data_IF_060349034366
#
_entry.id   IF_060349034366
#
_cell.length_a   1.000
_cell.length_b   1.000
_cell.length_c   1.000
_cell.angle_alpha   90.00
_cell.angle_beta   90.00
_cell.angle_gamma   90.00
#
_symmetry.space_group_name_H-M   'P 1'
#
loop_
_entity.id
_entity.type
_entity.pdbx_description
1 polymer ?
#
# COMPACT_ATOMS: atom_id res chain seq x y z
N UNK A 1 42.39 35.67 -51.18
CA UNK A 1 41.07 35.10 -52.31
C UNK A 1 40.32 34.35 -51.16
N UNK A 2 38.99 35.42 -50.34
CA UNK A 2 37.40 34.90 -51.26
C UNK A 2 36.84 34.19 -49.87
N UNK A 3 36.12 34.81 -49.35
CA UNK A 3 34.57 34.88 -49.31
C UNK A 3 33.96 33.52 -49.17
N UNK A 4 32.84 33.33 -48.43
CA UNK A 4 31.83 34.29 -47.80
C UNK A 4 30.95 33.15 -46.67
N UNK A 5 30.25 33.15 -45.95
CA UNK A 5 29.38 32.83 -45.24
C UNK A 5 28.58 33.01 -46.21
N UNK A 6 26.65 32.57 -45.84
CA UNK A 6 26.23 32.67 -44.39
C UNK A 6 25.18 31.69 -43.56
N UNK A 7 24.80 32.29 -42.94
CA UNK A 7 23.78 31.57 -41.75
C UNK A 7 22.12 31.26 -42.69
N UNK A 8 21.33 30.47 -42.20
CA UNK A 8 20.27 30.07 -42.53
C UNK A 8 19.05 29.64 -40.56
N UNK A 9 18.61 30.28 -40.78
CA UNK A 9 17.56 30.62 -39.20
C UNK A 9 16.77 29.26 -39.97
N UNK A 10 16.38 28.28 -38.75
CA UNK A 10 14.99 27.21 -38.90
C UNK A 10 14.28 27.51 -37.25
N UNK A 11 12.67 28.45 -37.71
CA UNK A 11 11.83 28.09 -36.75
C UNK A 11 11.04 26.88 -36.66
N UNK A 12 10.65 26.61 -35.35
CA UNK A 12 10.06 24.95 -35.46
C UNK A 12 8.81 24.94 -35.94
N UNK A 13 8.47 24.10 -37.09
CA UNK A 13 7.27 23.84 -37.27
C UNK A 13 6.51 22.54 -37.05
N UNK A 14 5.39 22.59 -36.24
CA UNK A 14 4.76 21.23 -36.35
C UNK A 14 4.18 20.21 -37.69
N UNK A 15 4.53 18.79 -37.15
CA UNK A 15 3.83 17.95 -37.70
C UNK A 15 4.78 16.74 -37.61
N UNK A 16 4.70 15.53 -36.43
CA UNK A 16 4.81 14.67 -36.58
C UNK A 16 4.25 13.51 -35.80
N UNK A 17 2.80 13.71 -36.63
CA UNK A 17 2.32 12.29 -36.20
C UNK A 17 2.06 11.16 -37.50
N UNK A 18 2.36 10.00 -37.04
CA UNK A 18 2.28 9.00 -38.17
C UNK A 18 4.24 8.39 -38.15
N UNK A 19 4.25 7.56 -37.09
CA UNK A 19 5.14 6.33 -37.59
C UNK A 19 4.95 5.62 -36.45
N UNK A 20 3.72 4.62 -36.45
CA UNK A 20 3.30 3.26 -35.48
C UNK A 20 3.04 2.69 -36.32
N UNK A 21 3.61 1.92 -37.50
CA UNK A 21 3.21 0.72 -37.91
C UNK A 21 4.76 -0.23 -37.94
N UNK A 22 5.55 -0.50 -37.31
CA UNK A 22 6.42 -2.09 -37.76
C UNK A 22 7.27 -2.39 -36.23
N UNK A 23 6.56 -3.34 -35.29
CA UNK A 23 7.45 -4.31 -35.28
C UNK A 23 6.50 -5.13 -33.82
N UNK A 24 6.13 -6.74 -34.74
CA UNK A 24 5.37 -7.72 -34.03
C UNK A 24 5.98 -8.08 -33.21
N UNK A 25 5.75 -7.75 -31.62
CA UNK A 25 6.20 -8.75 -30.61
C UNK A 25 4.32 -9.18 -30.07
N UNK A 26 4.50 -10.22 -30.47
CA UNK A 26 3.36 -11.56 -29.55
C UNK A 26 3.15 -11.41 -28.42
N UNK A 27 2.44 -10.14 -27.74
CA UNK A 27 1.82 -10.75 -26.17
C UNK A 27 0.57 -10.26 -26.22
N UNK A 28 -0.16 -11.37 -26.54
CA UNK A 28 -1.49 -11.23 -26.46
C UNK A 28 -2.34 -10.32 -25.66
N UNK A 29 -2.58 -9.00 -26.27
CA UNK A 29 -3.20 -7.82 -25.29
C UNK A 29 -4.44 -8.84 -24.26
N UNK A 30 -4.41 -9.06 -23.47
CA UNK A 30 -5.61 -9.03 -22.54
C UNK A 30 -6.32 -8.02 -22.26
N UNK A 31 -7.89 -8.34 -22.28
CA UNK A 31 -8.54 -7.03 -21.34
C UNK A 31 -8.00 -6.69 -20.02
N UNK A 32 -7.79 -6.08 -20.37
CA UNK A 32 -6.92 -5.29 -19.04
C UNK A 32 -8.56 -5.14 -17.81
N UNK A 33 -8.66 -5.63 -16.83
CA UNK A 33 -9.58 -5.73 -16.23
C UNK A 33 -9.90 -4.02 -15.82
N UNK A 34 -11.14 -4.39 -15.11
CA UNK A 34 -12.09 -2.76 -14.65
C UNK A 34 -10.47 -2.52 -13.20
N UNK A 35 -10.64 -3.21 -12.47
CA UNK A 35 -9.18 -3.11 -11.29
C UNK A 35 -7.93 -3.11 -12.07
N UNK A 36 -7.53 -3.31 -12.71
CA UNK A 36 -5.91 -2.91 -13.26
C UNK A 36 -6.26 -1.41 -14.00
N UNK A 37 -7.31 -1.04 -14.88
CA UNK A 37 -7.38 0.24 -15.36
C UNK A 37 -7.67 1.24 -13.99
N UNK A 38 -8.40 1.15 -13.14
CA UNK A 38 -8.46 2.00 -11.73
C UNK A 38 -7.08 2.08 -11.31
N UNK A 39 -6.31 0.79 -11.09
CA UNK A 39 -5.02 1.61 -10.58
C UNK A 39 -4.06 2.24 -11.38
N UNK A 40 -3.96 1.77 -12.58
CA UNK A 40 -3.38 3.12 -13.33
C UNK A 40 -3.83 4.27 -13.92
N UNK A 41 -5.60 4.28 -13.48
CA UNK A 41 -5.82 5.80 -13.62
C UNK A 41 -5.03 6.49 -12.59
N UNK A 42 -5.84 5.61 -11.02
CA UNK A 42 -5.22 6.43 -10.10
C UNK A 42 -4.28 6.84 -9.65
N UNK A 43 -3.24 5.51 -9.68
CA UNK A 43 -2.23 6.30 -9.44
C UNK A 43 -1.52 6.91 -10.49
N UNK A 44 -1.99 7.72 -11.26
CA UNK A 44 -1.78 8.65 -11.91
C UNK A 44 -1.59 10.15 -11.40
N UNK A 45 -2.63 10.38 -10.57
CA UNK A 45 -3.23 11.41 -9.45
C UNK A 45 -2.10 11.55 -8.48
N UNK A 46 -2.28 12.93 -7.81
CA UNK A 46 -0.86 13.38 -6.99
C UNK A 46 -1.60 12.30 -5.81
N UNK A 47 -0.49 11.97 -5.31
CA UNK A 47 -0.42 11.13 -3.69
C UNK A 47 -1.41 10.09 -3.74
N UNK A 48 -1.89 9.33 -5.36
CA UNK A 48 -2.46 8.43 -5.54
C UNK A 48 -4.02 8.53 -4.91
N UNK A 49 -4.65 9.50 -4.64
CA UNK A 49 -5.59 10.13 -4.47
C UNK A 49 -6.87 10.56 -5.53
N UNK A 50 -7.59 10.27 -5.72
CA UNK A 50 -9.06 10.89 -6.69
C UNK A 50 -10.40 11.11 -5.89
N UNK A 51 -11.50 12.09 -6.41
CA UNK A 51 -12.62 11.98 -5.52
C UNK A 51 -13.56 10.79 -6.92
N UNK A 52 -14.52 10.47 -6.00
CA UNK A 52 -15.45 9.40 -6.75
C UNK A 52 -15.69 10.12 -8.11
N UNK A 53 -16.07 11.07 -7.91
CA UNK A 53 -16.89 11.56 -9.29
C UNK A 53 -16.30 12.44 -10.15
N UNK A 54 -14.59 12.32 -9.76
CA UNK A 54 -13.59 12.48 -11.05
C UNK A 54 -13.67 11.66 -11.66
N UNK A 55 -13.85 10.20 -10.89
CA UNK A 55 -13.97 9.19 -12.02
C UNK A 55 -14.58 9.08 -13.60
N UNK A 56 -15.51 9.33 -13.28
CA UNK A 56 -16.41 9.65 -14.37
C UNK A 56 -16.60 10.77 -15.53
N UNK A 57 -16.26 12.02 -14.78
CA UNK A 57 -15.77 13.02 -15.36
C UNK A 57 -14.87 12.83 -16.89
N UNK A 58 -13.47 11.92 -16.80
CA UNK A 58 -12.58 11.86 -17.71
C UNK A 58 -12.43 10.56 -18.13
N UNK A 59 -12.21 9.60 -17.01
CA UNK A 59 -12.25 8.03 -17.82
C UNK A 59 -13.26 6.59 -17.54
N UNK A 60 -14.37 7.26 -17.22
CA UNK A 60 -15.28 5.86 -17.07
C UNK A 60 -16.66 6.34 -17.58
N UNK A 61 -17.47 5.60 -18.51
CA UNK A 61 -18.78 5.59 -18.37
C UNK A 61 -20.19 5.43 -17.49
N UNK A 62 -20.62 6.15 -17.37
CA UNK A 62 -22.13 6.22 -15.94
C UNK A 62 -22.72 5.12 -15.76
N UNK A 63 -22.75 4.73 -16.83
CA UNK A 63 -23.32 3.00 -16.83
C UNK A 63 -22.70 2.13 -16.26
N UNK A 64 -20.46 2.04 -15.83
CA UNK A 64 -19.84 1.80 -15.55
C UNK A 64 -19.69 2.10 -14.13
N UNK A 65 -21.01 2.70 -13.47
CA UNK A 65 -20.68 2.89 -12.68
C UNK A 65 -20.83 2.28 -11.10
N UNK A 66 -21.68 0.79 -11.25
CA UNK A 66 -21.78 -0.17 -10.24
C UNK A 66 -20.51 -1.25 -10.44
N UNK A 67 -20.02 -1.79 -11.49
CA UNK A 67 -19.01 -2.31 -11.81
C UNK A 67 -18.05 -2.05 -10.87
N UNK A 68 -17.70 -1.10 -11.42
CA UNK A 68 -16.42 -0.05 -10.30
C UNK A 68 -16.31 0.37 -8.93
N UNK A 69 -18.00 0.36 -8.56
CA UNK A 69 -18.13 -0.25 -7.15
C UNK A 69 -18.41 -0.56 -6.70
N UNK A 70 -18.53 -2.15 -7.14
CA UNK A 70 -18.04 -3.46 -6.94
C UNK A 70 -16.67 -3.94 -6.61
N UNK A 71 -15.91 -3.30 -7.76
CA UNK A 71 -14.73 -3.57 -7.51
C UNK A 71 -13.39 -3.11 -6.24
N UNK A 72 -14.29 -1.61 -6.11
CA UNK A 72 -13.61 -0.54 -5.03
C UNK A 72 -13.85 -0.85 -3.73
N UNK A 73 -15.20 -1.65 -4.03
CA UNK A 73 -15.73 -2.68 -2.28
C UNK A 73 -15.53 -3.57 -2.31
N UNK A 74 -14.31 -4.13 -2.86
CA UNK A 74 -13.77 -5.65 -2.75
C UNK A 74 -12.51 -5.41 -1.65
N UNK A 75 -12.33 -6.59 -1.01
CA UNK A 75 -11.75 -6.30 0.47
C UNK A 75 -9.91 -6.73 0.11
N UNK A 76 -10.55 -7.46 -1.25
CA UNK A 76 -8.98 -8.05 -1.82
C UNK A 76 -8.41 -6.96 -2.94
N UNK A 77 -9.06 -5.84 -3.19
CA UNK A 77 -8.97 -4.79 -4.26
C UNK A 77 -7.34 -4.04 -3.84
N UNK A 78 -7.13 -3.10 -4.16
CA UNK A 78 -5.72 -2.18 -4.20
C UNK A 78 -6.16 -0.55 -4.03
N UNK A 79 -7.35 -1.03 -3.17
CA UNK A 79 -8.14 0.47 -3.25
C UNK A 79 -8.74 0.49 -1.53
N UNK A 80 -8.62 1.86 -1.11
CA UNK A 80 -8.99 2.17 -0.02
C UNK A 80 -10.37 3.57 -0.24
N UNK A 81 -11.00 3.39 0.24
CA UNK A 81 -11.92 4.53 0.38
C UNK A 81 -12.20 5.38 2.03
N UNK A 82 -11.98 6.58 1.73
CA UNK A 82 -12.51 7.78 2.85
C UNK A 82 -13.91 8.14 2.68
N UNK A 83 -13.86 9.00 4.15
CA UNK A 83 -15.46 9.59 4.11
C UNK A 83 -16.45 8.66 3.54
N UNK A 84 -16.65 7.50 3.87
CA UNK A 84 -17.84 6.36 3.22
C UNK A 84 -19.02 7.22 3.83
N UNK A 85 -19.71 7.98 2.91
CA UNK A 85 -20.70 8.90 3.20
C UNK A 85 -22.27 8.02 3.06
N UNK A 86 -22.29 6.63 3.05
CA UNK A 86 -23.54 6.45 2.51
C UNK A 86 -23.21 4.26 2.28
N UNK A 87 -23.64 3.58 3.32
CA UNK A 87 -23.84 2.25 3.14
C UNK A 87 -24.55 1.55 1.94
N UNK A 88 -25.03 2.61 1.36
CA UNK A 88 -25.61 2.30 0.07
C UNK A 88 -25.07 2.69 -1.65
N UNK A 89 -24.01 3.30 -1.46
CA UNK A 89 -23.11 3.84 -2.36
C UNK A 89 -22.56 4.96 -1.89
N UNK A 90 -22.09 5.44 -3.50
CA UNK A 90 -21.30 6.72 -3.43
C UNK A 90 -21.81 8.06 -3.27
N UNK A 91 -21.86 9.04 -2.93
CA UNK A 91 -22.79 10.69 -2.86
C UNK A 91 -21.63 11.26 -3.77
N UNK A 92 -20.31 10.44 -4.17
CA UNK A 92 -19.18 11.54 -5.14
C UNK A 92 -18.47 12.05 -4.34
N UNK A 93 -18.34 12.32 -3.07
CA UNK A 93 -17.52 13.43 -2.47
C UNK A 93 -15.89 12.05 -1.65
N UNK A 94 -16.22 11.18 -1.53
CA UNK A 94 -15.56 9.61 -0.87
C UNK A 94 -14.26 9.79 -1.94
N UNK A 95 -13.18 10.15 -1.29
CA UNK A 95 -11.49 9.63 -1.91
C UNK A 95 -11.85 8.34 -1.71
N UNK A 96 -10.75 8.45 -3.13
CA UNK A 96 -10.20 6.95 -2.86
C UNK A 96 -8.74 6.85 -3.20
N UNK A 97 -8.07 5.79 -2.76
CA UNK A 97 -7.01 5.96 -2.54
C UNK A 97 -6.26 4.38 -3.26
N UNK A 98 -4.86 4.50 -4.26
CA UNK A 98 -5.00 3.50 -4.72
C UNK A 98 -4.05 2.92 -3.34
N UNK A 99 -3.67 1.72 -3.26
CA UNK A 99 -2.38 0.95 -2.87
C UNK A 99 -2.07 -0.43 -3.28
N UNK A 100 -1.05 -0.98 -2.87
CA UNK A 100 -0.62 -2.46 -3.01
C UNK A 100 -0.47 -3.00 -2.10
N UNK A 101 -0.68 -4.59 -1.64
CA UNK A 101 -0.51 -5.45 -0.73
C UNK A 101 0.79 -6.14 -0.79
N UNK A 102 1.12 -6.16 -2.16
CA UNK A 102 2.13 -6.59 -2.33
C UNK A 102 3.54 -5.72 -1.68
N UNK A 103 4.51 -6.98 -1.43
CA UNK A 103 5.46 -6.72 -0.86
C UNK A 103 6.80 -7.22 -1.33
N UNK A 104 7.93 -7.05 -0.71
CA UNK A 104 9.38 -7.59 -1.34
C UNK A 104 9.26 -9.09 -0.53
N UNK A 105 9.91 -9.90 -0.75
CA UNK A 105 10.49 -11.53 -0.25
C UNK A 105 11.08 -10.95 0.76
N UNK A 106 11.05 -11.45 2.02
CA UNK A 106 11.26 -11.15 3.10
C UNK A 106 13.27 -11.91 2.86
N UNK A 107 12.88 -13.35 1.92
CA UNK A 107 14.17 -13.44 2.04
C UNK A 107 15.19 -13.32 0.58
N UNK A 108 14.57 -12.89 -0.42
CA UNK A 108 15.21 -12.26 -1.39
C UNK A 108 15.30 -10.54 -1.15
N UNK A 109 14.86 -9.94 -0.23
CA UNK A 109 15.13 -8.28 -0.05
C UNK A 109 16.63 -8.51 1.35
N UNK A 110 16.91 -9.62 1.67
CA UNK A 110 17.53 -9.65 2.70
C UNK A 110 18.96 -10.53 2.89
N UNK A 111 20.51 -9.99 2.79
CA UNK A 111 21.61 -11.69 3.34
C UNK A 111 21.10 -11.82 4.73
N UNK A 112 21.50 -12.68 4.64
CA UNK A 112 21.74 -14.03 5.81
C UNK A 112 22.47 -13.08 6.45
N UNK A 113 22.83 -13.28 8.13
CA UNK A 113 23.84 -13.05 8.86
C UNK A 113 24.80 -13.60 8.90
N UNK A 114 24.93 -14.79 8.36
CA UNK A 114 25.85 -15.71 7.86
C UNK A 114 26.55 -15.42 6.09
N UNK A 115 26.32 -14.22 6.27
CA UNK A 115 26.37 -13.56 4.61
C UNK A 115 25.70 -14.47 3.07
N UNK A 116 25.12 -15.34 3.64
CA UNK A 116 23.97 -16.36 2.82
C UNK A 116 22.70 -16.38 2.72
N UNK A 117 22.56 -15.95 0.99
CA UNK A 117 20.78 -15.12 1.04
C UNK A 117 20.26 -16.43 1.19
N UNK A 118 19.23 -16.43 2.28
CA UNK A 118 17.85 -17.16 2.72
C UNK A 118 17.51 -17.63 1.17
N UNK A 119 17.79 -19.29 0.63
CA UNK A 119 16.65 -19.30 -0.09
C UNK A 119 15.58 -19.39 -0.23
N UNK A 120 14.72 -18.83 -0.69
CA UNK A 120 12.89 -18.71 -1.43
C UNK A 120 13.19 -19.81 -2.40
N UNK A 121 12.02 -20.48 -2.62
CA UNK A 121 11.98 -22.05 -3.26
C UNK A 121 11.55 -21.08 -4.86
N UNK A 122 11.11 -19.96 -4.92
CA UNK A 122 10.19 -19.30 -6.16
C UNK A 122 8.75 -19.28 -5.73
N UNK A 123 8.29 -20.18 -4.37
CA UNK A 123 6.68 -20.29 -4.84
C UNK A 123 6.12 -19.47 -3.78
N UNK A 124 6.99 -17.80 -3.57
CA UNK A 124 6.45 -17.26 -2.30
C UNK A 124 5.76 -16.36 -3.24
N UNK A 125 4.72 -15.58 -2.55
CA UNK A 125 4.11 -14.68 -3.03
C UNK A 125 3.94 -13.03 -3.13
N UNK A 126 5.78 -12.88 -2.90
CA UNK A 126 6.04 -11.65 -2.28
C UNK A 126 7.32 -11.73 -3.87
N UNK A 127 7.27 -9.91 -4.05
CA UNK A 127 8.64 -9.49 -5.01
C UNK A 127 9.96 -9.90 -4.96
N UNK A 128 10.70 -10.63 -5.98
CA UNK A 128 12.25 -10.75 -6.33
C UNK A 128 12.52 -9.55 -6.15
N UNK A 129 12.66 -8.58 -5.72
CA UNK A 129 13.78 -6.91 -6.16
C UNK A 129 14.38 -6.46 -5.15
N UNK A 130 15.48 -5.66 -5.33
CA UNK A 130 16.15 -4.97 -4.54
C UNK A 130 15.44 -4.13 -4.28
N UNK A 131 15.41 -3.57 -3.08
CA UNK A 131 15.07 -2.52 -2.40
C UNK A 131 14.68 -1.30 -3.06
N UNK A 132 16.37 -0.65 -3.42
CA UNK A 132 16.50 0.22 -3.72
C UNK A 132 16.47 0.93 -5.00
N UNK A 133 16.42 -0.42 -5.92
CA UNK A 133 15.61 -0.50 -7.43
C UNK A 133 14.06 -0.50 -7.68
N UNK A 134 13.08 -0.73 -6.52
CA UNK A 134 11.94 -0.59 -6.62
C UNK A 134 11.81 0.59 -5.90
N UNK A 135 12.52 1.29 -5.24
CA UNK A 135 12.27 2.57 -4.57
C UNK A 135 12.88 3.50 -5.20
N UNK A 136 13.45 3.32 -5.82
CA UNK A 136 14.41 4.73 -6.28
C UNK A 136 14.49 4.00 -8.15
N UNK A 137 15.74 3.67 -8.66
CA UNK A 137 15.87 3.09 -9.68
C UNK A 137 17.30 2.30 -10.20
N UNK A 138 17.58 1.29 -10.99
CA UNK A 138 18.44 1.11 -11.20
C UNK A 138 19.94 1.68 -10.87
N UNK A 139 20.34 3.22 -11.17
CA UNK A 139 21.31 3.67 -11.26
C UNK A 139 21.46 4.02 -10.17
N UNK A 140 20.13 4.51 -9.16
CA UNK A 140 20.36 4.66 -7.32
C UNK A 140 21.40 3.48 -7.23
N UNK A 141 21.04 2.13 -7.48
CA UNK A 141 21.38 1.22 -6.77
C UNK A 141 23.10 0.69 -6.80
N UNK A 142 24.19 0.90 -6.24
CA UNK A 142 25.30 0.52 -6.48
C UNK A 142 26.02 -0.28 -7.25
N UNK A 143 25.02 -1.59 -6.94
CA UNK A 143 24.89 -3.20 -7.64
C UNK A 143 24.97 -3.24 -8.73
N UNK A 144 23.16 -2.35 -8.83
CA UNK A 144 22.60 -2.80 -9.60
C UNK A 144 23.55 -1.73 -11.38
N UNK A 145 23.53 -1.05 -11.27
CA UNK A 145 24.91 -0.13 -11.79
C UNK A 145 25.93 -1.04 -12.48
N UNK A 146 26.67 -1.92 -11.67
CA UNK A 146 27.57 -2.98 -11.81
C UNK A 146 27.06 -3.88 -12.67
N UNK A 147 25.86 -4.60 -12.53
CA UNK A 147 25.46 -5.74 -13.09
C UNK A 147 25.64 -6.73 -12.45
N UNK A 148 26.14 -6.50 -10.64
CA UNK A 148 26.24 -7.34 -9.82
C UNK A 148 25.62 -7.02 -8.71
N UNK A 149 24.00 -6.49 -8.37
CA UNK A 149 23.36 -6.58 -7.54
C UNK A 149 22.52 -8.05 -7.37
N UNK A 150 23.02 -8.91 -6.32
CA UNK A 150 22.33 -9.79 -5.90
C UNK A 150 21.10 -9.90 -5.59
N UNK A 151 20.37 -9.18 -6.04
CA UNK A 151 18.78 -9.04 -5.94
C UNK A 151 18.03 -8.42 -7.49
N UNK A 152 16.96 -8.77 -7.54
CA UNK A 152 16.27 -8.64 -9.09
C UNK A 152 16.22 -7.37 -8.87
N UNK A 153 16.43 -6.80 -10.46
CA UNK A 153 16.23 -5.46 -10.81
C UNK A 153 15.38 -5.49 -12.34
N UNK A 154 14.63 -6.60 -12.33
CA UNK A 154 13.18 -6.54 -13.24
C UNK A 154 12.04 -7.03 -12.64
N UNK A 155 11.51 -5.76 -12.54
CA UNK A 155 10.18 -6.19 -12.37
C UNK A 155 9.07 -7.29 -13.08
N UNK A 156 9.50 -7.41 -14.19
CA UNK A 156 9.07 -8.29 -15.74
C UNK A 156 9.22 -9.63 -15.80
N UNK A 157 10.23 -10.02 -14.36
CA UNK A 157 10.27 -11.40 -14.25
C UNK A 157 10.01 -12.54 -13.97
N UNK A 158 9.89 -13.68 -14.63
CA UNK A 158 9.27 -14.56 -15.13
C UNK A 158 7.89 -14.78 -13.35
N UNK A 159 9.07 -14.61 -12.50
CA UNK A 159 8.36 -15.26 -10.92
C UNK A 159 7.54 -13.57 -10.47
N UNK A 160 7.66 -12.34 -10.64
CA UNK A 160 6.96 -11.20 -10.57
C UNK A 160 6.01 -10.66 -11.30
N UNK A 161 5.90 -11.06 -12.57
CA UNK A 161 4.94 -11.19 -13.54
C UNK A 161 3.96 -11.75 -12.99
N UNK A 162 4.04 -13.16 -12.66
CA UNK A 162 2.84 -13.55 -12.46
C UNK A 162 2.01 -13.16 -11.25
N UNK A 163 3.30 -12.68 -9.46
CA UNK A 163 2.36 -11.77 -9.00
C UNK A 163 1.88 -10.36 -9.14
N UNK A 164 2.45 -9.68 -10.29
CA UNK A 164 1.66 -8.74 -10.98
C UNK A 164 0.51 -9.08 -11.58
N UNK A 165 0.30 -9.71 -12.43
CA UNK A 165 -1.44 -10.31 -12.48
C UNK A 165 -2.12 -11.03 -11.20
N UNK A 166 -1.87 -10.97 -10.72
CA UNK A 166 -2.96 -11.83 -9.79
C UNK A 166 -3.19 -10.56 -8.93
N UNK A 167 -2.53 -9.72 -9.05
CA UNK A 167 -2.09 -8.44 -8.15
C UNK A 167 -3.30 -7.12 -8.89
N UNK A 168 -3.77 -7.43 -10.08
CA UNK A 168 -4.24 -6.51 -11.06
C UNK A 168 -3.06 -5.12 -11.21
N UNK A 169 -1.80 -5.92 -11.17
CA UNK A 169 -0.98 -4.52 -11.74
C UNK A 169 0.08 -4.17 -12.61
N UNK A 170 -0.07 -5.70 -13.64
CA UNK A 170 0.58 -6.29 -14.81
C UNK A 170 0.46 -5.17 -16.26
N UNK A 171 -0.55 -4.18 -16.04
CA UNK A 171 -1.04 -3.48 -16.92
C UNK A 171 0.01 -1.55 -16.82
N UNK A 172 0.82 -2.00 -15.75
CA UNK A 172 1.57 -0.73 -15.06
C UNK A 172 3.13 -0.77 -15.81
N UNK A 173 3.65 0.20 -16.15
CA UNK A 173 4.91 0.13 -16.38
C UNK A 173 6.06 0.64 -15.38
N UNK A 174 6.81 0.05 -15.62
CA UNK A 174 8.31 0.24 -14.14
C UNK A 174 8.01 1.67 -13.32
N UNK A 175 7.70 2.74 -13.90
CA UNK A 175 7.68 4.43 -13.68
C UNK A 175 6.49 3.93 -12.44
N UNK A 176 5.19 3.44 -13.35
CA UNK A 176 4.14 3.41 -12.66
C UNK A 176 4.07 2.99 -11.04
N UNK A 177 4.26 1.47 -11.47
CA UNK A 177 4.64 -0.10 -10.28
C UNK A 177 6.09 0.94 -9.11
N UNK A 178 6.57 1.69 -9.64
CA UNK A 178 7.70 2.44 -8.85
C UNK A 178 6.78 3.81 -7.79
N UNK A 179 6.15 4.63 -8.87
CA UNK A 179 4.80 5.11 -8.11
C UNK A 179 4.19 4.40 -6.69
N UNK A 180 3.42 3.56 -7.19
CA UNK A 180 2.31 3.18 -6.52
C UNK A 180 3.29 2.10 -5.27
N UNK A 181 4.54 1.76 -5.46
CA UNK A 181 5.29 1.22 -4.27
C UNK A 181 5.49 2.56 -3.15
N UNK A 182 5.88 3.69 -3.71
CA UNK A 182 6.43 4.99 -2.81
C UNK A 182 5.20 5.08 -1.92
N UNK A 183 4.04 5.32 -2.53
CA UNK A 183 2.47 5.79 -1.76
C UNK A 183 2.27 5.01 0.18
N UNK A 184 2.15 6.19 0.39
CA UNK A 184 1.96 5.59 2.36
C UNK A 184 1.44 4.20 2.39
N UNK A 185 0.63 4.11 1.74
CA UNK A 185 -0.87 2.75 2.33
C UNK A 185 0.34 1.72 1.52
N UNK A 186 1.03 1.32 0.33
CA UNK A 186 1.73 0.58 -0.11
C UNK A 186 3.24 0.15 0.34
N UNK A 187 3.44 0.68 1.61
CA UNK A 187 4.82 0.89 2.47
C UNK A 187 4.76 -0.59 2.49
N UNK A 188 5.85 -1.26 3.10
CA UNK A 188 5.65 -2.36 4.32
C UNK A 188 6.99 -2.22 4.78
N UNK A 189 7.57 -3.03 6.14
CA UNK A 189 8.18 -3.16 6.95
C UNK A 189 9.91 -2.74 6.40
N UNK A 190 10.30 -4.27 4.76
CA UNK A 190 10.87 -3.67 4.29
C UNK A 190 11.73 -2.40 3.30
N UNK A 191 10.38 -1.67 3.07
CA UNK A 191 10.64 -0.57 2.25
C UNK A 191 10.46 0.94 3.01
N UNK A 192 10.54 0.46 5.08
CA UNK A 192 9.81 1.90 5.25
C UNK A 192 11.38 1.53 6.38
N UNK A 193 12.16 3.08 6.86
CA UNK A 193 13.42 3.04 7.78
C UNK A 193 12.29 2.64 8.96
N UNK A 194 13.55 2.17 10.02
CA UNK A 194 12.85 1.53 11.40
C UNK A 194 13.52 2.82 12.44
N UNK A 195 13.00 3.12 13.34
CA UNK A 195 13.67 3.79 14.83
C UNK A 195 15.12 2.79 14.85
N UNK A 196 16.10 3.80 15.21
CA UNK A 196 17.19 3.10 15.86
C UNK A 196 17.04 2.94 17.42
N UNK A 197 16.78 1.91 17.70
CA UNK A 197 17.03 0.75 18.74
C UNK A 197 17.95 1.47 20.01
N UNK A 198 19.12 1.44 19.15
CA UNK A 198 20.24 2.12 20.26
C UNK A 198 20.36 3.83 20.69
N UNK A 199 19.58 4.16 19.89
CA UNK A 199 19.48 5.50 19.90
C UNK A 199 18.56 6.14 21.09
N UNK A 200 17.19 5.20 20.92
CA UNK A 200 15.92 5.31 21.92
C UNK A 200 16.43 4.52 23.09
N UNK A 201 17.64 3.76 23.27
CA UNK A 201 17.72 3.38 24.44
C UNK A 201 18.71 4.26 25.76
N UNK A 202 18.37 4.25 26.49
CA UNK A 202 19.06 5.40 27.80
C UNK A 202 20.43 4.83 28.36
N UNK A 203 20.60 3.13 27.91
CA UNK A 203 21.98 2.83 28.59
C UNK A 203 22.76 2.83 27.78
N UNK A 204 22.56 2.79 26.15
CA UNK A 204 23.47 2.47 25.42
C UNK A 204 23.26 3.48 24.48
N UNK A 205 24.27 4.19 24.00
CA UNK A 205 24.00 5.38 23.09
C UNK A 205 24.35 4.60 21.20
N UNK A 206 23.82 4.67 20.07
CA UNK A 206 24.11 4.30 18.78
C UNK A 206 25.49 4.89 18.53
N UNK A 207 26.70 4.35 18.54
CA UNK A 207 28.01 4.69 17.74
C UNK A 207 28.02 4.41 16.42
N UNK A 208 27.20 3.84 15.48
CA UNK A 208 27.51 3.54 14.02
C UNK A 208 27.61 4.98 13.62
N UNK A 209 28.42 5.85 13.12
CA UNK A 209 28.50 6.54 12.02
C UNK A 209 27.45 6.56 11.24
N UNK A 210 27.47 5.79 10.20
CA UNK A 210 26.50 5.28 9.05
C UNK A 210 25.73 4.12 9.72
N UNK A 211 25.00 5.08 10.66
CA UNK A 211 23.05 3.68 11.16
C UNK A 211 22.43 4.02 9.98
N UNK A 212 21.99 3.27 9.28
CA UNK A 212 20.63 3.24 8.16
C UNK A 212 19.54 3.28 9.30
N UNK A 213 19.01 3.48 10.51
CA UNK A 213 17.90 3.47 10.90
C UNK A 213 17.93 5.00 11.60
N UNK A 214 16.58 5.45 12.15
CA UNK A 214 15.92 7.05 12.13
C UNK A 214 17.02 6.92 13.63
N UNK A 215 17.10 8.03 13.79
CA UNK A 215 17.84 8.99 14.93
C UNK A 215 16.93 9.95 15.45
N UNK A 216 15.28 9.25 15.78
CA UNK A 216 14.24 10.34 16.09
C UNK A 216 13.86 9.47 17.12
N UNK A 217 13.60 10.26 18.04
CA UNK A 217 12.57 9.56 19.20
C UNK A 217 11.14 8.68 19.12
N UNK A 218 11.12 7.66 19.90
CA UNK A 218 10.16 6.72 19.15
C UNK A 218 8.82 6.91 20.11
N UNK A 219 8.66 7.76 20.94
CA UNK A 219 8.03 8.11 22.09
C UNK A 219 7.42 9.09 20.96
N UNK A 220 8.42 9.97 20.14
CA UNK A 220 7.33 11.54 19.51
C UNK A 220 6.90 10.47 17.84
N UNK A 221 6.99 9.69 17.38
CA UNK A 221 6.88 8.53 16.67
C UNK A 221 5.60 8.43 16.89
N UNK A 222 5.33 7.62 17.87
CA UNK A 222 3.84 7.15 18.89
C UNK A 222 3.01 8.51 18.79
N UNK A 223 3.29 9.82 18.72
CA UNK A 223 2.82 10.72 18.78
C UNK A 223 2.42 10.63 20.71
N UNK A 224 3.40 10.36 21.69
CA UNK A 224 2.77 10.07 23.06
C UNK A 224 3.38 10.97 23.56
N UNK A 225 3.00 11.67 24.38
CA UNK A 225 2.93 13.14 26.04
C UNK A 225 4.34 12.56 26.62
N UNK A 226 5.37 13.18 26.17
CA UNK A 226 6.54 13.54 27.38
C UNK A 226 7.40 14.70 27.31
N UNK A 227 7.36 14.51 28.46
CA UNK A 227 7.78 15.81 29.23
C UNK A 227 9.47 15.81 28.83
N UNK A 228 10.08 16.95 28.50
CA UNK A 228 11.79 17.50 28.57
C UNK A 228 12.47 16.15 28.15
N UNK A 229 11.91 15.68 27.02
CA UNK A 229 12.93 15.05 26.26
C UNK A 229 14.22 15.59 25.65
N UNK A 230 15.21 14.37 25.66
CA UNK A 230 16.09 15.12 25.30
C UNK A 230 16.71 14.11 23.70
N UNK A 231 15.67 13.50 23.24
CA UNK A 231 15.83 12.54 21.74
C UNK A 231 15.50 14.02 20.94
N UNK A 232 16.24 13.41 19.69
CA UNK A 232 15.78 14.19 18.62
C UNK A 232 13.96 14.23 18.12
N UNK A 233 13.38 15.63 17.73
CA UNK A 233 12.00 15.31 17.28
C UNK A 233 11.46 16.41 15.94
N UNK A 234 12.81 16.42 15.34
CA UNK A 234 13.21 16.72 13.79
C UNK A 234 13.31 15.85 13.22
N UNK A 235 12.47 15.95 11.92
CA UNK A 235 12.72 15.09 10.83
C UNK A 235 13.33 15.81 9.58
N UNK A 236 13.91 17.05 10.15
CA UNK A 236 14.77 18.19 9.70
C UNK A 236 16.39 18.02 9.83
N UNK A 237 16.26 16.93 11.33
CA UNK A 237 17.91 16.76 11.34
C UNK A 237 18.31 16.15 10.15
N UNK A 238 19.87 15.99 10.09
CA UNK A 238 20.79 15.83 8.89
C UNK A 238 20.35 14.12 8.71
N UNK A 239 20.69 13.29 9.88
CA UNK A 239 20.65 12.17 10.03
C UNK A 239 19.81 11.30 9.65
N UNK A 240 18.42 11.84 9.85
CA UNK A 240 16.77 11.24 9.96
C UNK A 240 16.53 12.41 8.70
N UNK A 241 17.13 13.26 7.69
CA UNK A 241 16.32 13.50 6.41
C UNK A 241 17.45 12.36 5.67
N UNK A 242 18.34 12.25 5.82
CA UNK A 242 19.49 11.23 4.64
C UNK A 242 18.71 9.89 4.87
N UNK A 243 18.36 9.75 6.29
CA UNK A 243 17.93 7.95 6.07
C UNK A 243 16.04 8.08 5.46
N UNK A 244 15.27 8.56 5.64
CA UNK A 244 14.36 9.20 4.80
C UNK A 244 14.55 9.48 3.50
N UNK A 245 15.92 9.99 2.91
CA UNK A 245 15.73 10.44 1.77
C UNK A 245 16.25 8.61 0.75
N UNK A 246 17.22 7.99 1.88
CA UNK A 246 17.17 6.62 1.47
C UNK A 246 15.91 5.44 1.11
N UNK A 247 14.95 5.81 1.34
CA UNK A 247 13.68 5.05 1.33
C UNK A 247 12.69 6.05 0.05
N UNK A 248 12.75 6.78 0.00
CA UNK A 248 12.05 7.89 -0.90
C UNK A 248 10.68 8.04 0.00
N UNK A 249 10.94 8.78 1.12
CA UNK A 249 10.20 9.22 1.80
C UNK A 249 10.05 10.97 2.40
N UNK A 250 9.14 11.90 2.23
CA UNK A 250 9.48 13.16 2.61
C UNK A 250 10.31 14.33 2.06
N UNK A 251 9.80 13.86 0.94
CA UNK A 251 10.31 14.82 -0.64
C UNK A 251 9.27 16.12 -0.64
N UNK A 252 9.53 17.06 -1.56
CA UNK A 252 8.73 18.43 -1.38
C UNK A 252 7.49 18.30 -1.66
N UNK A 253 7.10 16.91 -2.05
CA UNK A 253 5.16 16.76 -2.44
C UNK A 253 4.62 16.26 -1.56
N UNK A 254 5.25 15.64 0.22
CA UNK A 254 4.49 14.71 0.60
C UNK A 254 4.13 15.91 1.61
N UNK A 255 2.86 15.08 2.55
CA UNK A 255 2.28 15.56 3.63
C UNK A 255 2.70 15.54 4.90
N UNK A 256 3.05 16.23 5.65
CA UNK A 256 3.61 16.08 7.14
C UNK A 256 3.17 14.63 7.86
N UNK A 257 1.98 14.49 7.64
CA UNK A 257 1.28 13.75 8.25
C UNK A 257 1.25 12.23 7.83
N UNK A 258 1.69 11.99 6.36
CA UNK A 258 1.99 10.66 5.79
C UNK A 258 3.50 10.48 6.44
N UNK A 259 4.47 11.12 6.36
CA UNK A 259 5.61 10.79 7.37
C UNK A 259 5.52 10.05 8.48
N UNK A 260 4.59 10.68 9.37
CA UNK A 260 4.30 10.44 10.70
C UNK A 260 3.87 8.79 10.53
N UNK A 261 2.56 8.57 9.45
CA UNK A 261 1.65 7.35 9.45
C UNK A 261 2.51 6.37 8.56
N UNK A 262 3.61 6.34 7.62
CA UNK A 262 4.39 5.00 7.27
C UNK A 262 5.44 4.87 8.69
N UNK A 263 5.65 5.55 9.40
CA UNK A 263 6.88 6.06 10.01
C UNK A 263 6.29 5.06 11.23
N UNK A 264 5.22 5.65 11.88
CA UNK A 264 4.06 4.64 13.14
C UNK A 264 3.90 3.18 12.88
N UNK A 265 3.22 2.98 11.64
CA UNK A 265 2.76 1.75 11.22
C UNK A 265 3.87 0.51 11.42
N UNK A 266 4.52 1.09 11.56
CA UNK A 266 6.00 -0.39 11.58
C UNK A 266 6.77 -0.15 12.60
N UNK A 267 6.55 0.72 13.21
CA UNK A 267 7.65 0.99 14.53
C UNK A 267 6.34 1.10 15.97
N UNK A 268 5.63 0.66 16.21
CA UNK A 268 5.16 0.44 16.84
C UNK A 268 4.82 -1.44 17.57
N UNK A 269 5.83 -2.55 17.07
CA UNK A 269 5.35 -3.17 17.39
C UNK A 269 6.73 -4.27 17.75
N UNK A 270 7.91 -3.60 18.31
CA UNK A 270 8.80 -4.12 18.88
C UNK A 270 9.21 -4.12 20.75
N UNK A 271 8.22 -3.90 20.80
CA UNK A 271 8.64 -4.46 22.73
C UNK A 271 8.11 -5.66 23.53
N UNK A 272 8.53 -6.53 22.61
CA UNK A 272 8.46 -7.83 22.82
C UNK A 272 9.74 -8.78 22.92
N UNK A 273 10.26 -9.39 23.62
CA UNK A 273 11.69 -10.14 24.17
C UNK A 273 12.05 -10.87 23.09
N UNK A 274 12.69 -10.51 22.13
CA UNK A 274 13.78 -11.34 21.72
C UNK A 274 15.00 -10.35 20.56
N UNK A 275 16.55 -10.75 21.10
CA UNK A 275 17.11 -10.37 20.52
C UNK A 275 17.64 -10.26 18.77
N UNK A 276 16.86 -10.47 18.44
CA UNK A 276 17.05 -11.04 17.01
C UNK A 276 16.52 -9.91 15.69
N UNK A 277 17.05 -8.70 16.08
CA UNK A 277 17.04 -7.86 14.54
C UNK A 277 17.76 -8.15 13.96
N UNK A 278 17.53 -8.78 12.43
CA UNK A 278 18.43 -8.95 11.27
C UNK A 278 18.59 -7.15 10.69
N UNK A 279 19.76 -6.92 11.20
CA UNK A 279 19.84 -5.70 10.28
C UNK A 279 20.23 -5.27 8.58
N UNK A 280 19.32 -4.72 8.28
CA UNK A 280 18.94 -4.18 6.52
C UNK A 280 20.58 -3.75 6.37
N UNK A 281 21.51 -4.32 5.96
CA UNK A 281 22.65 -4.00 5.20
C UNK A 281 22.55 -3.83 3.68
N UNK A 282 22.07 -2.68 3.20
CA UNK A 282 22.63 -2.01 2.62
C UNK A 282 24.19 -1.60 2.93
N UNK A 283 24.97 -2.68 2.43
CA UNK A 283 26.46 -2.73 2.15
C UNK A 283 26.94 -1.10 2.48
N UNK A 284 27.76 -1.31 3.79
CA UNK A 284 28.82 -0.84 4.37
C UNK A 284 29.76 -0.29 3.10
N UNK A 285 29.90 0.55 2.98
CA UNK A 285 31.99 1.86 2.16
C UNK A 285 32.14 0.95 2.62
N UNK A 286 32.57 0.03 2.93
CA UNK A 286 34.64 -0.31 2.97
C UNK A 286 34.89 -1.22 2.50
N UNK A 287 35.38 -0.96 1.42
CA UNK A 287 36.67 -1.72 0.92
C UNK A 287 37.90 -1.68 1.90
N UNK A 288 38.21 -2.59 3.20
CA UNK A 288 38.96 -2.73 3.66
C UNK A 288 39.31 -4.28 4.05
N UNK A 289 40.32 -4.56 3.32
CA UNK A 289 41.06 -5.68 3.65
C UNK A 289 39.97 -7.37 3.86
N UNK A 290 40.19 -8.04 2.92
CA UNK A 290 40.42 -9.54 3.16
C UNK A 290 41.68 -9.90 4.04
N UNK A 291 41.96 -10.43 4.85
CA UNK A 291 42.96 -10.63 5.76
C UNK A 291 42.44 -11.81 7.50
N UNK A 292 42.43 -13.01 7.11
CA UNK A 292 42.86 -13.20 8.37
C UNK A 292 41.67 -14.35 9.17
N UNK A 293 41.36 -15.67 9.12
CA UNK A 293 41.34 -16.21 10.27
C UNK A 293 40.83 -15.63 11.52
N UNK A 294 39.94 -16.43 12.62
CA UNK A 294 40.01 -16.90 13.54
C UNK A 294 39.07 -18.60 13.80
N UNK A 295 39.52 -19.54 14.45
CA UNK A 295 38.93 -20.70 14.72
C UNK A 295 38.46 -20.56 16.03
N UNK A 296 37.12 -21.04 16.35
CA UNK A 296 36.65 -21.54 17.81
C UNK A 296 34.83 -22.11 16.84
N UNK A 297 34.68 -23.41 17.10
CA UNK A 297 34.87 -24.55 17.85
C UNK A 297 33.11 -25.10 17.62
N UNK A 298 32.57 -25.91 17.37
CA UNK A 298 31.53 -26.37 18.02
C UNK A 298 30.82 -26.26 19.12
N UNK A 299 29.55 -26.18 18.38
CA UNK A 299 28.14 -26.83 19.29
C UNK A 299 27.29 -27.14 18.35
N UNK A 300 27.65 -29.27 18.42
CA UNK A 300 26.43 -30.27 17.62
C UNK A 300 25.25 -29.88 19.19
N UNK A 301 24.19 -29.93 18.36
CA UNK A 301 22.92 -30.04 19.02
C UNK A 301 22.10 -29.04 19.01
N UNK A 302 20.45 -29.34 17.74
CA UNK A 302 20.01 -30.67 17.58
C UNK A 302 19.14 -30.74 16.53
N UNK A 303 18.93 -31.78 15.88
CA UNK A 303 18.46 -31.71 14.53
C UNK A 303 16.88 -32.46 15.49
N UNK A 304 15.87 -31.60 14.34
CA UNK A 304 14.44 -31.63 15.22
C UNK A 304 14.31 -30.52 15.79
N UNK A 305 13.53 -29.41 15.50
CA UNK A 305 11.93 -29.13 14.97
C UNK A 305 11.77 -28.68 13.33
N UNK A 306 10.92 -29.46 12.84
CA UNK A 306 10.51 -28.92 11.57
C UNK A 306 9.14 -29.34 11.28
N UNK A 307 8.62 -28.78 11.95
CA UNK A 307 6.81 -28.41 12.18
C UNK A 307 6.44 -27.61 12.99
N UNK A 308 6.07 -26.73 12.88
CA UNK A 308 5.06 -26.02 13.71
C UNK A 308 4.93 -24.33 13.16
N UNK A 309 4.78 -24.30 12.45
CA UNK A 309 4.60 -22.80 11.92
C UNK A 309 3.55 -22.03 11.35
N UNK A 310 2.17 -22.58 11.70
CA UNK A 310 0.58 -22.40 11.10
C UNK A 310 0.19 -22.20 12.37
N UNK A 311 0.60 -21.85 13.97
CA UNK A 311 -0.48 -21.77 14.93
C UNK A 311 0.57 -21.21 16.26
N UNK A 312 0.84 -19.91 15.36
CA UNK A 312 0.04 -18.83 16.25
C UNK A 312 0.23 -17.33 16.05
N UNK A 313 -1.14 -17.70 15.91
CA UNK A 313 -2.46 -16.40 15.77
C UNK A 313 -3.20 -16.56 16.85
N UNK A 314 -3.49 -17.80 17.38
CA UNK A 314 -4.29 -18.29 18.89
C UNK A 314 -3.76 -18.65 19.68
N UNK A 315 -3.32 -17.63 20.78
CA UNK A 315 -2.98 -18.21 22.95
C UNK A 315 -1.95 -16.81 22.92
N UNK A 316 -2.36 -16.03 23.42
CA UNK A 316 -1.51 -15.21 24.41
C UNK A 316 -1.87 -16.00 26.02
N UNK A 317 -1.26 -16.23 26.66
CA UNK A 317 -1.49 -16.72 27.85
C UNK A 317 -1.79 -16.48 29.10
N UNK A 318 -1.34 -15.13 29.02
CA UNK A 318 -1.67 -14.14 29.90
C UNK A 318 -3.21 -13.94 30.55
N UNK A 319 -3.25 -14.23 31.76
CA UNK A 319 -4.53 -14.11 32.27
C UNK A 319 -5.60 -12.35 32.01
N UNK A 320 -4.80 -11.53 32.05
CA UNK A 320 -4.97 -10.10 31.30
C UNK A 320 -5.83 -10.77 29.76
N UNK A 321 -5.18 -10.71 29.42
CA UNK A 321 -5.43 -10.76 27.36
C UNK A 321 -6.67 -11.99 27.47
N UNK A 322 -7.08 -13.02 28.54
CA UNK A 322 -8.65 -13.58 28.62
C UNK A 322 -9.63 -13.28 28.99
N UNK A 323 -9.34 -12.19 30.20
CA UNK A 323 -10.41 -11.26 30.52
C UNK A 323 -11.05 -10.34 29.13
N UNK A 324 -9.42 -10.11 28.58
CA UNK A 324 -10.08 -8.63 27.33
C UNK A 324 -10.74 -9.47 26.33
N UNK A 325 -10.32 -10.94 25.86
CA UNK A 325 -11.28 -11.33 24.93
C UNK A 325 -12.65 -11.42 25.44
N UNK A 326 -12.46 -11.90 26.12
CA UNK A 326 -14.10 -12.25 26.74
C UNK A 326 -14.85 -11.23 26.89
N UNK A 327 -14.51 -10.10 27.11
CA UNK A 327 -14.79 -9.11 26.87
C UNK A 327 -15.38 -8.48 25.63
N UNK A 328 -14.24 -8.35 24.96
CA UNK A 328 -14.83 -7.99 23.11
C UNK A 328 -15.60 -8.88 22.82
N UNK A 329 -15.69 -10.46 23.36
CA UNK A 329 -16.64 -11.56 22.71
C UNK A 329 -17.71 -10.89 23.26
N UNK A 330 -17.87 -10.85 24.65
CA UNK A 330 -19.60 -10.08 25.00
C UNK A 330 -19.94 -9.22 24.33
N UNK A 331 -19.15 -8.01 23.83
CA UNK A 331 -19.58 -6.83 23.61
C UNK A 331 -19.87 -7.31 21.88
N UNK A 332 -18.95 -7.87 21.29
CA UNK A 332 -19.70 -8.26 19.81
C UNK A 332 -21.03 -9.10 19.70
N UNK A 333 -21.05 -10.03 20.44
CA UNK A 333 -22.24 -10.64 20.93
C UNK A 333 -23.57 -9.62 20.82
N UNK A 334 -23.17 -8.50 21.88
CA UNK A 334 -24.19 -7.75 21.96
C UNK A 334 -24.23 -6.68 20.88
N UNK A 335 -23.22 -6.30 20.32
CA UNK A 335 -23.13 -5.44 19.14
C UNK A 335 -23.99 -5.85 18.15
N UNK A 336 -24.01 -7.58 17.85
CA UNK A 336 -24.55 -8.55 16.95
C UNK A 336 -26.17 -8.47 16.72
N UNK A 337 -26.09 -8.95 18.67
CA UNK A 337 -27.95 -8.71 18.76
C UNK A 337 -28.54 -7.78 18.48
N UNK A 338 -27.69 -6.54 18.77
CA UNK A 338 -28.16 -5.37 18.47
C UNK A 338 -28.70 -4.61 16.48
N UNK A 339 -27.64 -5.39 16.26
CA UNK A 339 -27.99 -4.78 14.58
C UNK A 339 -29.18 -6.24 13.81
N UNK A 340 -29.08 -7.81 14.83
CA UNK A 340 -30.49 -8.51 14.65
C UNK A 340 -31.91 -7.40 14.96
N UNK A 341 -31.64 -6.96 16.01
CA UNK A 341 -33.00 -6.13 16.37
C UNK A 341 -33.44 -5.15 14.90
N UNK A 342 -32.26 -4.12 14.80
CA UNK A 342 -32.88 -3.11 14.16
C UNK A 342 -32.92 -3.29 12.25
N UNK A 343 -32.31 -4.85 12.31
CA UNK A 343 -32.68 -5.09 10.98
C UNK A 343 -34.24 -5.88 10.89
N UNK A 344 -35.05 -6.34 12.16
CA UNK A 344 -36.23 -6.88 12.28
C UNK A 344 -36.96 -5.76 12.48
N UNK A 345 -36.79 -4.49 13.15
CA UNK A 345 -37.82 -3.28 12.78
C UNK A 345 -37.59 -2.52 11.80
N UNK A 346 -36.73 -2.64 11.05
CA UNK A 346 -36.67 -2.05 9.40
C UNK A 346 -37.49 -2.74 8.14
N UNK A 347 -37.26 -3.77 8.99
CA UNK A 347 -37.94 -4.78 8.16
C UNK A 347 -39.26 -4.79 8.41
N UNK A 348 -40.13 -4.76 9.44
CA UNK A 348 -41.37 -4.12 9.76
C UNK A 348 -41.83 -2.75 8.96
N UNK A 349 -40.98 -1.73 9.41
CA UNK A 349 -41.21 -0.52 8.92
C UNK A 349 -41.57 -0.21 7.24
N UNK A 350 -40.66 -1.19 6.74
CA UNK A 350 -40.63 -1.69 5.60
C UNK A 350 -42.06 -2.18 4.39
N UNK A 351 -42.88 -2.44 5.50
CA UNK A 351 -43.58 -3.48 5.14
C UNK A 351 -45.27 -2.59 5.69
N UNK A 352 -44.33 -1.33 6.80
CA UNK A 352 -45.69 -1.35 6.69
C UNK A 352 -45.98 0.16 5.61
N UNK A 353 -44.36 0.80 5.34
CA UNK A 353 -44.90 1.64 4.19
C UNK A 353 -45.39 1.54 2.86
N UNK A 354 -45.29 -0.04 2.83
CA UNK A 354 -45.40 -0.65 1.24
C UNK A 354 -47.17 -0.86 1.64
N UNK A 355 -47.91 -1.16 2.74
CA UNK A 355 -49.08 -1.36 3.15
C UNK A 355 -49.90 -0.24 2.71
N UNK A 356 -49.21 1.50 3.49
CA UNK A 356 -49.62 2.65 3.46
C UNK A 356 -49.41 3.03 2.05
N UNK A 357 -49.04 2.67 1.11
CA UNK A 357 -48.57 2.55 -0.49
C UNK A 357 -50.33 2.54 -1.16
N UNK A 358 -49.82 0.82 -0.69
CA UNK A 358 -51.05 0.21 -1.11
C UNK A 358 -52.21 0.62 -1.01
N UNK A 359 -52.63 1.03 0.11
CA UNK A 359 -53.88 1.60 0.64
C UNK A 359 -54.34 3.21 0.00
N UNK A 360 -53.10 3.97 -0.35
CA UNK A 360 -53.25 5.10 -0.83
C UNK A 360 -53.58 4.84 -2.72
N UNK A 361 -53.16 4.28 -3.03
CA UNK A 361 -53.74 3.41 -4.52
C UNK A 361 -54.83 3.37 -4.70
N UNK A 362 -55.42 2.21 -3.68
CA UNK A 362 -56.93 2.02 -3.80
C UNK A 362 -57.89 2.77 -3.45
N UNK A 363 -57.64 3.94 -2.77
CA UNK A 363 -58.32 4.63 -2.34
C UNK A 363 -58.67 5.90 -4.07
N UNK A 364 -57.14 5.88 -4.27
CA UNK A 364 -57.17 6.86 -5.77
C UNK A 364 -57.78 6.13 -6.87
N UNK A 365 -57.77 4.66 -6.42
CA UNK A 365 -58.82 4.17 -7.67
C UNK A 365 -60.28 4.05 -7.59
N UNK A 366 -60.56 4.32 -6.46
CA UNK A 366 -62.38 4.05 -6.04
C UNK A 366 -63.02 5.70 -5.90
N UNK A 367 -61.73 6.81 -6.25
CA UNK A 367 -62.69 7.87 -6.15
C UNK A 367 -62.53 8.11 -8.12
N UNK A 368 -62.47 7.39 -9.07
CA UNK A 368 -62.63 7.29 -10.76
C UNK A 368 -63.62 6.43 -11.19
N UNK A 369 -64.88 5.84 -10.17
CA UNK A 369 -65.89 5.41 -10.75
C UNK A 369 -67.01 5.73 -9.88
N UNK A 370 -67.64 7.01 -10.22
CA UNK A 370 -69.06 7.84 -10.66
C UNK A 370 -69.83 7.56 -11.51
N UNK A 371 -70.36 7.23 -12.09
CA UNK A 371 -70.91 7.23 -13.23
C UNK A 371 -71.73 8.39 -13.66
N UNK A 372 -72.35 9.15 -14.23
CA UNK A 372 -73.06 9.88 -14.65
C UNK A 372 -73.97 9.97 -15.17
N UNK A 373 -75.19 9.85 -14.66
CA UNK A 373 -76.62 9.95 -15.58
C UNK A 373 -77.64 11.00 -15.35
N UNK A 374 -77.65 12.15 -15.83
CA UNK A 374 -78.78 12.90 -16.49
C UNK A 374 -79.46 13.88 -15.52
N UNK A 375 -79.14 14.88 -15.59
CA UNK A 375 -80.29 16.27 -15.50
C UNK A 375 -79.84 17.14 -16.94
N UNK A 376 -80.75 17.23 -17.53
CA UNK A 376 -81.29 17.86 -18.91
C UNK A 376 -82.27 19.28 -18.63
N UNK A 377 -81.81 20.57 -18.77
CA UNK A 377 -82.32 22.31 -18.74
C UNK A 377 -83.11 22.64 -19.89
N UNK A 378 -83.89 22.74 -19.82
CA UNK A 378 -84.83 23.68 -20.56
C UNK A 378 -84.92 25.12 -20.17
#
# INVERSE_FOLDING_TARGET
MAYRGPSEHFRPGSHFLDDFNSERNNHAHLPTTIASKLVKIINSYEHGEVVFSQLFSKHFRRNQQDDIWRVLNDEDSNFTIENRSSPYGFLGNEVIRVHTKLALCAFHCRQGRDGRNKKCDGQCGALHLCRTFLLKSNEACHFGRKGKCMFGHDFFSQHNLHLLRENNLDGLNERELRALFQLPLSRCKTTTPQVCKYYNNDRQKCTNRHCTSLHICSQFILQEQHKNCKKNHSFQDDQVRKTLDLFEIGGKDWRKNEVFEIISRFNGLEQSADGNQEMYSDYSDNESNYSERSSFSNYSGSRQIIRHLDHERSQSTCDGCKSLKQEMHALKLEMTQKVMSLERDFSLLKSEVQSVKVNKSAQETSAKKCPISGITFN
#
